data_IF_375143332695
#
_entry.id   IF_375143332695
#
_cell.length_a   1.000
_cell.length_b   1.000
_cell.length_c   1.000
_cell.angle_alpha   90.00
_cell.angle_beta   90.00
_cell.angle_gamma   90.00
#
_symmetry.space_group_name_H-M   'P 1'
#
loop_
_entity.id
_entity.type
_entity.pdbx_description
1 polymer ?
#
# COMPACT_ATOMS: atom_id res chain seq x y z
N UNK A 1 16.94 -1.37 -13.75
CA UNK A 1 15.88 -1.91 -13.19
C UNK A 1 15.03 -1.44 -11.93
N UNK A 2 14.14 -1.42 -11.96
CA UNK A 2 12.99 -0.86 -11.38
C UNK A 2 13.24 -1.71 -10.38
N UNK A 3 12.94 -0.86 -8.65
CA UNK A 3 12.62 -1.99 -7.63
C UNK A 3 11.54 -2.50 -7.34
N UNK A 4 11.34 -3.30 -7.12
CA UNK A 4 9.43 -4.31 -6.64
C UNK A 4 10.07 -4.76 -5.34
N UNK A 5 8.47 -4.47 -4.87
CA UNK A 5 7.82 -5.38 -3.36
C UNK A 5 7.11 -6.27 -4.03
N UNK A 6 8.00 -7.92 -3.12
CA UNK A 6 7.39 -9.33 -3.19
C UNK A 6 6.85 -9.22 -2.10
N UNK A 7 4.65 -8.88 -2.03
CA UNK A 7 3.98 -9.37 -0.89
C UNK A 7 3.49 -10.45 -1.29
N UNK A 8 3.61 -11.44 -0.10
CA UNK A 8 3.19 -12.75 0.39
C UNK A 8 1.99 -13.05 1.25
N UNK A 9 1.18 -12.51 0.26
CA UNK A 9 -0.52 -11.93 1.00
C UNK A 9 -0.54 -13.40 1.94
N UNK A 10 -0.53 -14.33 1.70
CA UNK A 10 -0.68 -15.79 2.12
C UNK A 10 0.03 -15.42 3.95
N UNK A 11 0.97 -14.51 4.09
CA UNK A 11 1.60 -14.62 5.52
C UNK A 11 0.77 -13.28 6.18
N UNK A 12 -0.09 -12.47 5.42
CA UNK A 12 -0.99 -11.18 5.85
C UNK A 12 -1.65 -11.83 7.54
N UNK A 13 -1.44 -11.11 8.51
CA UNK A 13 -2.61 -11.42 9.39
C UNK A 13 -3.15 -10.15 9.94
N UNK A 14 -3.12 -9.11 8.74
CA UNK A 14 -3.87 -7.91 9.17
C UNK A 14 -3.46 -7.32 10.74
N UNK A 15 -2.34 -6.81 11.03
CA UNK A 15 -1.75 -6.71 12.23
C UNK A 15 -1.71 -5.08 12.08
N UNK A 16 -1.76 -4.45 10.92
CA UNK A 16 -1.57 -2.75 10.73
C UNK A 16 -0.25 -2.38 11.04
N UNK A 17 0.28 -2.81 10.92
CA UNK A 17 2.07 -2.66 11.50
C UNK A 17 2.84 -1.81 10.31
N UNK A 18 2.65 -2.59 8.96
CA UNK A 18 3.24 -1.84 7.60
C UNK A 18 2.56 -0.59 7.88
N UNK A 19 1.46 -0.58 7.92
CA UNK A 19 0.33 1.16 7.73
C UNK A 19 0.70 2.06 8.49
N UNK A 20 0.90 1.56 9.83
CA UNK A 20 1.20 2.74 10.86
C UNK A 20 2.48 2.55 10.35
N UNK A 21 3.66 2.24 9.97
CA UNK A 21 5.06 2.61 10.20
C UNK A 21 5.34 3.38 8.95
N UNK A 22 4.15 3.39 7.45
CA UNK A 22 4.15 3.99 6.18
C UNK A 22 3.94 5.30 6.71
N UNK A 23 2.50 5.50 7.33
CA UNK A 23 1.94 6.54 8.14
C UNK A 23 2.91 7.39 8.78
N UNK A 24 3.88 7.22 9.73
CA UNK A 24 5.16 7.85 10.88
C UNK A 24 5.95 8.26 9.85
N UNK A 25 6.14 7.46 8.81
CA UNK A 25 7.34 7.87 8.23
C UNK A 25 7.40 8.93 7.12
N UNK A 26 6.29 9.00 6.48
CA UNK A 26 5.34 10.11 5.52
C UNK A 26 4.90 10.94 6.43
N UNK A 27 4.17 10.98 7.21
CA UNK A 27 3.25 11.71 7.72
C UNK A 27 3.77 12.26 9.54
N UNK A 28 4.31 11.50 10.20
CA UNK A 28 4.56 11.73 11.42
C UNK A 28 3.52 11.38 12.43
N UNK A 29 2.98 10.86 11.50
CA UNK A 29 1.72 10.40 12.56
C UNK A 29 1.38 8.86 12.43
N UNK A 30 1.08 7.98 13.60
CA UNK A 30 0.24 7.04 13.91
C UNK A 30 -0.91 6.75 13.55
N UNK A 31 -1.05 7.37 11.92
CA UNK A 31 -2.70 6.93 11.72
C UNK A 31 -2.70 5.75 10.34
N UNK A 32 -3.20 4.71 10.22
CA UNK A 32 -3.48 3.88 9.13
C UNK A 32 -3.87 4.79 8.16
N UNK A 33 -4.82 5.52 8.55
CA UNK A 33 -6.08 6.28 7.53
C UNK A 33 -5.00 6.91 6.65
N UNK A 34 -3.99 7.60 6.93
CA UNK A 34 -3.24 8.21 6.05
C UNK A 34 -1.80 7.48 5.24
N UNK A 35 -1.74 6.46 5.58
CA UNK A 35 -0.68 5.24 4.89
C UNK A 35 -0.88 5.06 3.30
N UNK A 36 0.14 4.99 2.44
CA UNK A 36 -0.21 5.09 1.18
C UNK A 36 0.02 3.54 1.16
N UNK A 37 0.09 2.56 2.04
CA UNK A 37 0.16 1.12 2.47
C UNK A 37 -2.06 1.09 2.91
N UNK A 38 -2.58 -0.35 2.15
CA UNK A 38 -3.92 -0.51 2.58
C UNK A 38 -3.98 -2.11 2.33
N UNK A 39 -4.34 -2.54 3.92
CA UNK A 39 -4.56 -4.00 3.70
C UNK A 39 -6.45 -3.71 3.68
N UNK A 40 -6.47 -4.68 2.78
CA UNK A 40 -7.85 -5.19 2.29
C UNK A 40 -8.57 -6.77 3.03
N UNK A 41 -9.51 -6.43 3.91
CA UNK A 41 -10.10 -8.13 4.45
C UNK A 41 -11.01 -8.24 2.65
N UNK A 42 -10.65 -9.64 3.30
CA UNK A 42 -12.14 -10.23 2.37
C UNK A 42 -12.56 -11.46 3.28
N UNK A 43 -13.74 -11.98 2.88
CA UNK A 43 -14.24 -12.99 3.47
C UNK A 43 -14.60 -12.87 4.85
N UNK A 44 -14.85 -12.07 5.39
CA UNK A 44 -14.83 -11.29 6.97
C UNK A 44 -13.93 -11.87 7.78
N UNK A 45 -12.57 -11.06 6.97
CA UNK A 45 -11.48 -11.35 7.61
C UNK A 45 -10.35 -13.01 7.83
N UNK A 46 -11.23 -13.42 7.01
CA UNK A 46 -10.16 -15.44 6.38
C UNK A 46 -9.14 -14.92 5.61
N UNK A 47 -8.59 -13.66 4.73
CA UNK A 47 -8.02 -13.36 3.83
C UNK A 47 -7.50 -11.78 3.92
N UNK A 48 -6.14 -11.70 4.51
CA UNK A 48 -6.17 -10.20 4.26
C UNK A 48 -5.31 -9.84 3.62
N UNK A 49 -5.24 -8.69 2.32
CA UNK A 49 -4.08 -8.55 1.34
C UNK A 49 -3.75 -7.34 1.57
N UNK A 50 -2.11 -7.34 1.82
CA UNK A 50 -1.27 -5.97 1.68
C UNK A 50 -1.40 -5.42 0.19
N UNK A 51 -2.03 -4.07 0.28
CA UNK A 51 -1.94 -3.43 -0.93
C UNK A 51 -1.34 -2.22 -0.79
N UNK A 52 -0.13 -1.68 -2.15
CA UNK A 52 0.45 -0.52 -2.44
C UNK A 52 0.71 -0.11 -3.74
N UNK A 53 1.10 1.00 -3.81
CA UNK A 53 1.50 1.31 -5.60
C UNK A 53 2.15 0.28 -5.69
N UNK A 54 2.27 -0.66 -6.84
CA UNK A 54 3.25 -1.04 -7.43
C UNK A 54 4.34 -0.79 -8.44
N UNK A 55 4.37 0.53 -8.29
CA UNK A 55 5.36 1.45 -9.34
C UNK A 55 4.95 0.93 -10.79
N UNK A 56 4.22 0.72 -11.53
CA UNK A 56 4.18 -0.05 -12.68
C UNK A 56 5.14 0.60 -13.49
N UNK A 57 5.52 -0.58 -14.79
CA UNK A 57 6.36 -0.32 -15.45
C UNK A 57 5.89 0.78 -16.49
N UNK A 58 4.67 0.78 -17.05
CA UNK A 58 4.15 1.90 -17.33
C UNK A 58 2.85 2.55 -16.63
N UNK A 59 3.04 3.73 -16.36
CA UNK A 59 2.21 4.36 -14.98
C UNK A 59 0.81 5.29 -15.50
N UNK A 60 0.15 4.29 -15.63
CA UNK A 60 -1.01 4.66 -16.28
C UNK A 60 -1.72 6.46 -15.83
N UNK A 61 -1.85 6.10 -14.73
CA UNK A 61 -2.28 7.49 -13.21
C UNK A 61 -1.48 8.53 -13.74
N UNK A 62 -0.23 8.68 -14.17
CA UNK A 62 0.58 9.40 -14.90
C UNK A 62 -0.21 10.22 -16.24
N UNK A 63 -0.62 9.00 -17.09
CA UNK A 63 -1.04 9.45 -18.65
C UNK A 63 -2.42 9.97 -18.00
N UNK A 64 -2.77 9.99 -17.38
CA UNK A 64 -4.65 10.66 -16.56
C UNK A 64 -4.17 12.26 -15.82
N UNK A 65 -3.25 12.08 -15.77
CA UNK A 65 -2.88 13.54 -14.77
C UNK A 65 -2.88 15.02 -15.53
N UNK A 66 -3.63 15.79 -15.24
CA UNK A 66 -4.29 16.82 -16.15
C UNK A 66 -2.62 17.92 -16.16
N UNK A 67 -2.27 17.99 -15.06
CA UNK A 67 -1.21 18.97 -14.37
C UNK A 67 0.26 17.93 -14.81
N UNK A 68 0.43 16.93 -14.97
CA UNK A 68 1.76 16.27 -14.72
C UNK A 68 2.59 16.52 -13.48
N UNK A 69 1.54 16.49 -12.30
CA UNK A 69 2.41 16.64 -11.42
C UNK A 69 3.39 15.09 -11.00
#
# INVERSE_FOLDING_TARGET
>A
MQKSLLIDADKCTSCLQCEMACSFEHEGTFNPARSRIKIFEFEHGKRSVPYTCTQCAEAWCLHACPVEA
#
